data_IF_513285087528
#
_entry.id   IF_513285087528
#
_cell.length_a   1.000
_cell.length_b   1.000
_cell.length_c   1.000
_cell.angle_alpha   90.00
_cell.angle_beta   90.00
_cell.angle_gamma   90.00
#
_symmetry.space_group_name_H-M   'P 1'
#
loop_
_entity.id
_entity.type
_entity.pdbx_description
1 polymer ?
#
# COMPACT_ATOMS: atom_id res chain seq x y z
N UNK A 1 -62.96 -44.09 -12.87
CA UNK A 1 -61.61 -44.33 -12.57
C UNK A 1 -60.85 -43.36 -12.53
N UNK A 2 -60.58 -43.07 -11.43
CA UNK A 2 -59.65 -41.18 -10.76
C UNK A 2 -58.40 -41.62 -11.27
N UNK A 3 -57.99 -40.70 -12.22
CA UNK A 3 -56.57 -40.26 -12.36
C UNK A 3 -56.06 -40.04 -10.85
N UNK A 4 -55.11 -41.01 -10.79
CA UNK A 4 -53.93 -40.89 -9.80
C UNK A 4 -52.61 -39.69 -10.43
N UNK A 5 -52.61 -38.85 -10.27
CA UNK A 5 -51.88 -37.67 -10.54
C UNK A 5 -50.67 -38.57 -10.35
N UNK A 6 -49.48 -38.85 -10.23
CA UNK A 6 -48.31 -38.90 -10.37
C UNK A 6 -47.85 -37.52 -9.81
N UNK A 7 -47.19 -37.25 -8.73
CA UNK A 7 -46.06 -36.20 -8.69
C UNK A 7 -44.77 -36.85 -8.95
N UNK A 8 -44.34 -36.72 -10.07
CA UNK A 8 -42.91 -36.61 -10.02
C UNK A 8 -41.90 -36.65 -8.92
N UNK A 9 -41.18 -36.77 -8.07
CA UNK A 9 -40.31 -35.95 -6.76
C UNK A 9 -39.36 -35.43 -7.56
N UNK A 10 -39.37 -34.23 -7.72
CA UNK A 10 -38.50 -33.11 -8.24
C UNK A 10 -37.19 -33.07 -7.03
N UNK A 11 -36.11 -33.55 -7.34
CA UNK A 11 -35.41 -34.05 -6.60
C UNK A 11 -34.37 -32.56 -7.29
N UNK A 12 -34.39 -31.79 -5.69
CA UNK A 12 -33.86 -30.41 -5.65
C UNK A 12 -32.20 -30.91 -5.76
N UNK A 13 -31.07 -30.59 -6.59
CA UNK A 13 -29.86 -30.31 -6.59
C UNK A 13 -29.66 -29.32 -6.16
N UNK A 14 -28.94 -29.33 -5.31
CA UNK A 14 -27.58 -28.14 -5.09
C UNK A 14 -26.53 -28.19 -5.28
N UNK A 15 -26.63 -26.58 -5.90
CA UNK A 15 -25.18 -26.71 -6.79
C UNK A 15 -24.41 -25.99 -5.96
N UNK A 16 -23.09 -27.10 -5.68
CA UNK A 16 -21.96 -26.86 -4.22
C UNK A 16 -20.70 -25.93 -4.81
N UNK A 17 -20.80 -25.96 -6.35
CA UNK A 17 -19.34 -24.54 -6.04
C UNK A 17 -20.19 -23.52 -6.15
N UNK A 18 -21.55 -23.11 -6.14
CA UNK A 18 -21.87 -21.52 -6.12
C UNK A 18 -21.94 -21.68 -4.55
N UNK A 19 -22.43 -22.40 -3.79
CA UNK A 19 -22.64 -22.55 -2.29
C UNK A 19 -21.07 -22.36 -1.62
N UNK A 20 -19.94 -22.71 -2.16
CA UNK A 20 -18.51 -22.66 -1.91
C UNK A 20 -18.24 -21.49 -1.86
N UNK A 21 -18.80 -20.41 -3.50
CA UNK A 21 -18.37 -19.10 -3.76
C UNK A 21 -19.20 -18.30 -2.79
N UNK A 22 -20.19 -18.69 -2.39
CA UNK A 22 -21.44 -18.06 -1.55
C UNK A 22 -21.02 -17.56 -0.04
N UNK A 23 -20.04 -18.57 0.27
CA UNK A 23 -19.76 -18.51 1.47
C UNK A 23 -18.66 -17.58 1.38
N UNK A 24 -17.51 -18.07 1.09
CA UNK A 24 -16.07 -17.16 0.53
C UNK A 24 -16.49 -15.34 0.67
N UNK A 25 -17.42 -15.17 -0.09
CA UNK A 25 -18.32 -14.36 -0.52
C UNK A 25 -18.96 -13.67 0.48
N UNK A 26 -19.61 -14.05 1.52
CA UNK A 26 -20.31 -13.55 3.02
C UNK A 26 -19.33 -13.23 3.77
N UNK A 27 -18.33 -14.27 4.15
CA UNK A 27 -17.28 -14.15 5.14
C UNK A 27 -16.09 -12.58 4.78
N UNK A 28 -16.14 -13.25 3.57
CA UNK A 28 -15.28 -11.39 3.16
C UNK A 28 -16.12 -10.26 3.67
N UNK A 29 -17.00 -10.29 2.72
CA UNK A 29 -18.09 -9.29 3.28
C UNK A 29 -18.39 -8.99 4.77
N UNK A 30 -18.35 -9.93 5.62
CA UNK A 30 -18.46 -9.90 6.99
C UNK A 30 -17.00 -9.11 8.07
N UNK A 31 -16.04 -9.77 7.12
CA UNK A 31 -14.70 -8.99 7.82
C UNK A 31 -14.52 -7.93 7.37
N UNK A 32 -14.65 -7.16 6.10
CA UNK A 32 -14.88 -6.25 5.81
C UNK A 32 -15.56 -5.02 6.69
N UNK A 33 -17.13 -5.38 6.83
CA UNK A 33 -17.87 -4.70 7.79
C UNK A 33 -17.05 -4.59 8.83
N UNK A 34 -16.56 -5.48 9.60
CA UNK A 34 -16.08 -5.38 10.58
C UNK A 34 -14.75 -4.29 10.85
N UNK A 35 -14.20 -4.55 9.87
CA UNK A 35 -12.89 -4.05 9.69
C UNK A 35 -13.70 -2.74 8.96
N UNK A 36 -14.47 -1.85 8.75
CA UNK A 36 -15.29 -0.69 8.90
C UNK A 36 -15.53 -0.17 10.11
N UNK A 37 -16.29 -1.13 11.31
CA UNK A 37 -16.97 -1.01 12.19
C UNK A 37 -15.84 -0.61 13.39
N UNK A 38 -14.82 -1.76 13.47
CA UNK A 38 -13.63 -1.50 14.37
C UNK A 38 -12.20 -1.03 13.91
N UNK A 39 -12.20 -0.31 12.99
CA UNK A 39 -10.86 -0.09 12.32
C UNK A 39 -10.06 -1.31 11.77
N UNK A 40 -8.96 -0.94 11.72
CA UNK A 40 -7.84 -2.75 11.16
C UNK A 40 -6.90 -2.14 12.20
N UNK A 41 -7.62 -2.98 13.22
CA UNK A 41 -7.03 -3.22 14.17
C UNK A 41 -6.01 -4.05 13.53
N UNK A 42 -4.73 -4.25 13.03
CA UNK A 42 -3.85 -4.95 13.17
C UNK A 42 -2.90 -5.21 14.29
N UNK A 43 -2.98 -5.02 15.37
CA UNK A 43 -3.02 -5.80 16.92
C UNK A 43 -3.78 -6.81 17.07
N UNK A 44 -3.77 -7.81 16.11
CA UNK A 44 -4.78 -8.97 16.92
C UNK A 44 -3.61 -10.44 16.47
N UNK A 45 -2.04 -9.91 16.69
CA UNK A 45 -0.98 -10.77 17.49
C UNK A 45 -2.27 -10.97 18.86
N UNK A 46 -2.51 -11.93 19.77
CA UNK A 46 -2.61 -12.37 20.89
C UNK A 46 -2.00 -11.33 21.83
N UNK A 47 -1.78 -10.91 22.00
CA UNK A 47 -0.94 -10.31 23.70
C UNK A 47 -2.47 -10.00 24.35
N UNK A 48 -2.36 -10.85 25.46
CA UNK A 48 -3.39 -10.64 26.50
C UNK A 48 -2.69 -9.04 26.94
N UNK A 49 -3.20 -8.48 27.53
CA UNK A 49 -3.07 -6.91 27.78
C UNK A 49 -2.32 -7.18 28.89
N UNK A 50 -1.13 -7.42 29.32
CA UNK A 50 -0.11 -7.33 30.07
C UNK A 50 0.12 -5.68 30.43
N UNK A 51 -0.82 -4.98 31.44
CA UNK A 51 -0.75 -3.81 32.07
C UNK A 51 0.49 -3.42 32.49
N UNK A 52 0.66 -2.34 31.81
CA UNK A 52 2.11 -1.65 31.55
C UNK A 52 2.44 -0.97 33.52
N UNK A 53 2.36 -2.09 34.41
CA UNK A 53 2.86 -1.66 35.72
C UNK A 53 4.24 -2.44 35.78
N UNK A 54 5.77 -1.91 35.01
CA UNK A 54 6.19 -2.49 34.91
C UNK A 54 7.60 -1.37 35.27
N UNK A 55 7.08 -0.35 36.28
CA UNK A 55 8.32 0.45 36.98
C UNK A 55 8.81 -0.17 38.25
N UNK A 56 7.98 -1.59 38.66
CA UNK A 56 8.60 -1.98 39.99
C UNK A 56 9.48 -3.51 40.35
N UNK A 57 9.20 -4.07 38.63
CA UNK A 57 9.85 -5.16 38.06
C UNK A 57 11.30 -5.28 38.25
N UNK A 58 11.97 -4.34 38.55
CA UNK A 58 13.52 -4.59 38.76
C UNK A 58 13.68 -5.04 40.05
N UNK A 59 13.02 -5.31 40.80
CA UNK A 59 13.50 -6.83 41.76
C UNK A 59 13.17 -8.44 41.38
N UNK A 60 12.48 -8.14 40.16
CA UNK A 60 12.86 -9.39 39.62
C UNK A 60 13.94 -9.98 38.63
N UNK A 61 15.07 -9.74 39.18
CA UNK A 61 16.30 -10.14 38.41
C UNK A 61 16.58 -12.08 38.17
N UNK A 62 17.23 -11.85 37.22
CA UNK A 62 17.36 -13.29 37.05
C UNK A 62 18.44 -13.93 37.86
N UNK A 63 19.29 -13.16 39.02
CA UNK A 63 20.14 -13.39 39.64
C UNK A 63 18.63 -14.20 41.22
N UNK A 64 18.45 -13.51 41.44
CA UNK A 64 17.03 -13.49 43.00
C UNK A 64 16.29 -14.60 42.64
N UNK A 65 15.98 -14.96 41.24
CA UNK A 65 15.02 -15.70 40.23
C UNK A 65 16.33 -17.60 40.50
N UNK A 66 17.51 -17.25 40.51
CA UNK A 66 18.25 -18.46 40.63
C UNK A 66 18.64 -18.94 42.01
N UNK A 67 18.13 -17.74 42.76
CA UNK A 67 18.51 -18.03 44.73
C UNK A 67 16.98 -18.74 44.82
N UNK A 68 16.13 -17.83 44.17
CA UNK A 68 14.60 -18.08 44.68
C UNK A 68 14.93 -19.88 44.34
N UNK A 69 14.84 -20.36 43.20
CA UNK A 69 15.22 -21.75 42.91
C UNK A 69 15.64 -22.77 43.76
N UNK A 70 16.57 -22.25 43.89
CA UNK A 70 17.84 -23.28 45.21
C UNK A 70 16.92 -23.40 46.12
N UNK A 71 16.55 -22.28 47.15
CA UNK A 71 15.69 -21.81 48.20
C UNK A 71 14.17 -23.15 48.26
N UNK A 72 13.59 -23.05 47.00
CA UNK A 72 12.16 -24.04 46.75
C UNK A 72 12.79 -25.12 46.85
N UNK A 73 14.31 -25.83 46.32
CA UNK A 73 14.25 -27.16 46.36
C UNK A 73 14.83 -27.40 47.45
N UNK A 74 15.64 -26.81 48.32
CA UNK A 74 16.29 -26.67 49.90
C UNK A 74 14.80 -27.36 50.79
N UNK A 75 13.83 -26.53 50.51
CA UNK A 75 12.52 -26.30 51.28
C UNK A 75 11.85 -27.69 50.64
N UNK A 76 11.93 -27.85 49.39
CA UNK A 76 11.34 -30.03 48.85
C UNK A 76 11.67 -30.52 49.50
N UNK A 77 13.46 -30.63 49.56
CA UNK A 77 13.96 -31.80 49.92
C UNK A 77 14.00 -31.83 51.95
N UNK A 78 13.28 -30.90 52.46
CA UNK A 78 13.43 -30.32 53.92
C UNK A 78 14.94 -30.89 54.32
N UNK A 79 15.51 -29.76 53.25
CA UNK A 79 17.51 -30.04 54.17
C UNK A 79 17.76 -29.23 55.75
N UNK A 80 18.09 -29.90 56.84
CA UNK A 80 18.24 -29.34 57.51
C UNK A 80 18.89 -28.25 57.88
N UNK A 81 19.64 -27.37 56.98
CA UNK A 81 20.04 -26.37 56.61
C UNK A 81 18.62 -24.86 56.68
N UNK A 82 17.44 -25.26 56.08
CA UNK A 82 16.59 -24.20 56.17
C UNK A 82 16.08 -23.34 57.58
N UNK A 83 16.73 -24.46 58.49
CA UNK A 83 16.32 -24.12 59.88
C UNK A 83 17.11 -23.44 60.89
N UNK A 84 18.21 -23.14 59.78
CA UNK A 84 19.80 -22.44 60.74
C UNK A 84 19.60 -20.99 60.56
N UNK A 85 19.41 -20.11 61.50
CA UNK A 85 18.87 -18.86 61.57
C UNK A 85 20.32 -17.68 61.24
N UNK A 86 21.47 -18.57 61.16
CA UNK A 86 22.76 -18.03 60.49
C UNK A 86 22.92 -17.90 58.68
N UNK A 87 21.77 -18.83 58.51
CA UNK A 87 22.27 -18.99 57.03
C UNK A 87 21.10 -17.95 56.33
N UNK A 88 22.25 -17.18 55.39
CA UNK A 88 21.51 -16.49 54.49
C UNK A 88 20.98 -17.18 52.75
N UNK A 89 19.86 -16.84 52.43
CA UNK A 89 19.46 -17.26 51.61
C UNK A 89 19.56 -16.50 50.09
N UNK A 90 19.20 -15.71 50.01
CA UNK A 90 19.19 -14.62 49.57
C UNK A 90 20.28 -13.10 49.68
N UNK A 91 21.15 -13.01 48.56
CA UNK A 91 22.02 -11.70 48.83
C UNK A 91 21.48 -10.44 48.69
N UNK A 92 21.64 -10.26 50.02
CA UNK A 92 21.07 -8.33 49.88
C UNK A 92 22.42 -7.38 49.01
N UNK A 93 21.62 -7.55 48.06
CA UNK A 93 21.67 -6.44 47.26
C UNK A 93 23.53 -5.91 47.18
N UNK A 94 24.30 -7.48 46.25
CA UNK A 94 25.40 -7.12 45.82
C UNK A 94 25.26 -5.57 44.96
N UNK A 95 26.37 -4.64 45.56
CA UNK A 95 26.35 -3.93 44.79
C UNK A 95 27.47 -4.34 43.42
N UNK A 96 26.52 -4.19 42.52
CA UNK A 96 27.05 -4.49 41.16
C UNK A 96 27.46 -3.62 41.02
N UNK A 97 28.47 -3.12 40.73
CA UNK A 97 29.51 -2.00 40.04
C UNK A 97 29.15 -2.60 38.45
N UNK A 98 27.80 -2.37 37.63
CA UNK A 98 27.53 -2.35 36.60
C UNK A 98 28.37 -1.33 35.96
N UNK A 99 30.10 -1.28 36.33
CA UNK A 99 30.67 -0.88 34.92
C UNK A 99 30.09 -1.24 33.56
N UNK A 100 29.22 -1.01 33.01
CA UNK A 100 29.35 0.23 31.96
C UNK A 100 29.18 -1.16 30.59
N UNK A 101 28.07 -1.78 30.91
CA UNK A 101 27.43 -2.46 29.72
C UNK A 101 26.32 -1.36 29.31
N UNK A 102 26.37 -0.54 28.75
CA UNK A 102 25.65 0.26 28.21
C UNK A 102 25.05 -0.85 27.15
N UNK A 103 23.86 -1.28 27.02
CA UNK A 103 22.87 -1.81 26.26
C UNK A 103 23.35 -1.30 24.94
N UNK A 104 23.86 -2.22 23.80
CA UNK A 104 23.87 -1.18 22.71
C UNK A 104 22.67 -1.05 22.18
N UNK A 105 22.49 0.03 21.98
CA UNK A 105 21.25 1.42 21.38
C UNK A 105 20.92 0.51 20.51
N UNK A 106 19.79 -0.31 20.86
CA UNK A 106 18.98 -0.91 19.30
C UNK A 106 18.54 0.22 18.61
N UNK A 107 18.65 0.22 17.09
CA UNK A 107 18.32 1.32 16.00
C UNK A 107 16.84 1.21 16.76
N UNK A 108 16.13 2.20 16.58
CA UNK A 108 15.12 2.50 17.07
C UNK A 108 13.84 1.61 16.43
N UNK A 109 13.26 1.16 16.91
CA UNK A 109 12.00 0.22 15.79
C UNK A 109 11.41 1.05 14.50
N UNK A 110 11.84 0.69 13.40
CA UNK A 110 10.76 1.25 12.67
C UNK A 110 9.81 0.64 12.43
N UNK A 111 8.64 1.66 11.94
CA UNK A 111 7.53 1.44 12.21
C UNK A 111 7.31 1.36 11.14
N UNK A 112 6.12 0.44 10.17
CA UNK A 112 5.68 0.67 9.05
C UNK A 112 5.58 2.03 8.38
N UNK A 113 4.82 2.94 8.75
CA UNK A 113 4.78 4.33 8.15
C UNK A 113 6.40 4.90 8.42
N UNK A 114 7.28 4.14 9.09
CA UNK A 114 8.40 4.91 8.71
C UNK A 114 9.20 4.06 7.46
N UNK A 115 8.70 3.26 7.32
CA UNK A 115 9.53 2.45 5.86
C UNK A 115 8.68 2.66 4.68
N UNK A 116 7.43 3.57 4.74
CA UNK A 116 6.74 4.02 3.48
C UNK A 116 7.06 5.35 3.51
N UNK A 117 7.57 6.14 4.79
CA UNK A 117 7.85 7.56 3.90
C UNK A 117 9.97 7.15 3.78
N UNK A 118 10.04 6.38 4.23
CA UNK A 118 11.65 6.46 3.91
C UNK A 118 11.57 5.85 2.13
N UNK A 119 10.72 4.80 1.78
CA UNK A 119 10.28 4.28 0.57
C UNK A 119 9.67 5.78 -0.03
N UNK A 120 8.90 6.27 0.17
CA UNK A 120 8.73 7.71 -0.75
C UNK A 120 9.71 8.65 -0.75
N UNK A 121 10.65 8.69 0.37
CA UNK A 121 11.75 9.66 0.29
C UNK A 121 12.69 9.36 -0.91
N UNK A 122 13.22 8.07 -0.99
CA UNK A 122 14.48 7.26 -1.63
C UNK A 122 13.70 7.21 -2.92
N UNK A 123 12.44 6.94 -3.44
CA UNK A 123 11.81 6.44 -4.64
C UNK A 123 10.96 7.06 -5.10
N UNK A 124 10.40 8.38 -4.64
CA UNK A 124 9.53 9.47 -5.03
C UNK A 124 8.15 9.00 -5.51
N UNK A 125 7.69 9.35 -6.91
CA UNK A 125 6.59 8.96 -7.62
C UNK A 125 6.56 7.36 -7.82
N UNK A 126 7.59 6.72 -7.96
CA UNK A 126 7.98 5.61 -8.13
C UNK A 126 7.74 4.85 -7.18
N UNK A 127 7.59 5.47 -5.66
CA UNK A 127 7.29 4.57 -4.64
C UNK A 127 5.46 3.76 -4.67
N UNK A 128 4.93 4.61 -5.37
CA UNK A 128 3.41 3.86 -5.53
C UNK A 128 3.39 2.68 -6.35
N UNK A 129 4.52 2.85 -7.45
CA UNK A 129 4.02 2.20 -8.59
C UNK A 129 4.58 0.24 -8.78
N UNK A 130 5.49 0.41 -7.37
CA UNK A 130 6.14 -1.08 -7.27
C UNK A 130 5.38 -2.56 -7.01
N UNK A 131 4.56 -2.10 -6.42
CA UNK A 131 3.44 -3.60 -5.88
C UNK A 131 2.66 -4.16 -6.81
N UNK A 132 2.72 -3.23 -8.30
CA UNK A 132 1.15 -3.52 -9.28
C UNK A 132 2.41 -4.04 -10.59
N UNK A 133 3.16 -3.95 -10.53
CA UNK A 133 4.08 -3.70 -11.75
C UNK A 133 5.64 -5.54 -11.68
N UNK A 134 5.30 -5.71 -10.71
CA UNK A 134 6.15 -7.01 -10.62
C UNK A 134 6.10 -8.42 -10.88
N UNK A 135 4.95 -8.31 -11.67
CA UNK A 135 4.61 -9.90 -12.79
C UNK A 135 5.12 -9.93 -14.08
N UNK A 136 5.58 -8.44 -15.05
CA UNK A 136 5.68 -8.83 -16.27
C UNK A 136 7.28 -8.22 -16.54
N UNK A 137 8.29 -9.33 -16.68
CA UNK A 137 9.39 -8.49 -16.97
C UNK A 137 9.42 -8.84 -17.95
N UNK A 138 10.35 -7.51 -19.19
CA UNK A 138 10.97 -7.16 -20.45
C UNK A 138 10.57 -5.78 -20.77
N UNK A 139 11.29 -5.38 -20.37
CA UNK A 139 11.77 -4.21 -21.54
C UNK A 139 11.70 -2.40 -21.56
N UNK A 140 10.46 -2.21 -20.91
CA UNK A 140 10.81 -1.09 -21.26
C UNK A 140 11.21 0.17 -19.84
N UNK A 141 12.45 0.87 -20.15
CA UNK A 141 13.02 1.78 -19.92
C UNK A 141 12.33 2.86 -19.04
N UNK A 142 11.76 2.81 -18.06
CA UNK A 142 10.72 3.83 -17.34
C UNK A 142 11.74 4.99 -17.97
N UNK A 143 11.02 6.09 -18.64
CA UNK A 143 10.88 6.91 -19.13
C UNK A 143 10.52 8.08 -18.44
N UNK A 144 11.43 8.98 -17.64
CA UNK A 144 11.04 9.96 -16.94
C UNK A 144 9.97 10.59 -17.11
N UNK A 145 8.88 10.88 -16.14
CA UNK A 145 7.45 11.60 -16.55
C UNK A 145 7.57 12.53 -17.31
N UNK A 146 7.46 12.97 -18.70
CA UNK A 146 7.38 13.78 -19.37
C UNK A 146 6.94 15.07 -18.50
N UNK A 147 7.43 16.14 -19.16
CA UNK A 147 6.95 17.78 -18.87
C UNK A 147 5.75 17.70 -19.50
N UNK A 148 4.74 18.74 -18.73
CA UNK A 148 3.47 19.51 -19.39
C UNK A 148 3.69 19.41 -21.44
N UNK A 149 5.32 19.94 -21.61
CA UNK A 149 5.15 21.04 -22.47
C UNK A 149 5.35 19.07 -23.36
N UNK A 150 6.20 18.57 -22.65
CA UNK A 150 6.64 16.82 -23.92
C UNK A 150 5.62 16.16 -23.93
N UNK A 151 4.73 16.26 -23.46
CA UNK A 151 3.40 15.15 -23.78
C UNK A 151 2.33 16.44 -24.32
N UNK A 152 2.33 17.66 -24.47
CA UNK A 152 1.40 18.17 -25.28
C UNK A 152 1.90 18.03 -26.56
N UNK A 153 3.51 18.15 -26.81
CA UNK A 153 4.16 17.31 -28.09
C UNK A 153 3.71 16.16 -28.49
N UNK A 154 4.25 14.93 -27.37
CA UNK A 154 3.99 14.37 -28.29
C UNK A 154 2.01 13.25 -28.74
N UNK A 155 1.48 13.93 -27.75
CA UNK A 155 -0.23 14.28 -28.00
C UNK A 155 0.14 14.71 -29.49
N UNK A 156 0.48 15.94 -29.78
CA UNK A 156 0.01 16.27 -31.40
C UNK A 156 0.63 15.17 -32.32
N UNK A 157 1.87 14.77 -31.95
CA UNK A 157 2.71 14.24 -33.02
C UNK A 157 1.80 12.56 -32.93
N UNK A 158 0.97 12.38 -32.37
CA UNK A 158 0.44 10.97 -32.66
C UNK A 158 -1.16 11.39 -33.32
N UNK A 159 -1.63 12.43 -32.89
CA UNK A 159 -2.81 12.91 -33.35
C UNK A 159 -2.58 13.02 -35.13
N UNK A 160 -1.18 13.78 -35.24
CA UNK A 160 -0.61 14.31 -36.94
C UNK A 160 -0.61 12.50 -37.12
N UNK A 161 0.17 11.48 -36.83
CA UNK A 161 0.62 10.48 -37.05
C UNK A 161 -1.05 9.73 -37.49
N UNK A 162 -1.70 9.17 -36.55
CA UNK A 162 -3.13 9.40 -36.75
C UNK A 162 -4.09 9.72 -38.05
N UNK A 163 -3.88 11.01 -37.73
CA UNK A 163 -4.78 11.64 -39.36
C UNK A 163 -3.86 11.64 -40.99
N UNK A 164 -3.01 11.04 -40.58
CA UNK A 164 -1.58 10.78 -41.99
C UNK A 164 -2.06 9.09 -41.98
N UNK A 165 -2.15 8.03 -41.45
CA UNK A 165 -2.56 6.77 -41.23
C UNK A 165 -3.42 6.48 -41.89
N UNK A 166 -4.42 7.27 -41.77
CA UNK A 166 -6.21 7.44 -42.02
C UNK A 166 -6.50 7.32 -43.82
N UNK A 167 -5.05 8.00 -44.21
CA UNK A 167 -5.33 8.30 -45.91
C UNK A 167 -5.50 6.50 -46.58
N UNK A 168 -4.85 5.63 -45.58
CA UNK A 168 -4.60 4.49 -46.37
C UNK A 168 -5.50 2.95 -45.98
N UNK A 169 -6.60 3.67 -44.85
CA UNK A 169 -7.23 2.54 -44.12
C UNK A 169 -8.45 2.52 -45.22
N UNK A 170 -9.08 1.99 -45.64
CA UNK A 170 -10.10 1.65 -46.34
C UNK A 170 -12.07 2.32 -45.84
N UNK A 171 -11.95 2.03 -44.33
CA UNK A 171 -13.15 2.61 -43.53
C UNK A 171 -13.08 3.95 -43.50
N UNK A 172 -13.40 4.78 -44.17
CA UNK A 172 -13.60 6.11 -43.85
C UNK A 172 -14.72 6.65 -43.11
N UNK A 173 -14.32 6.69 -41.78
CA UNK A 173 -15.29 7.19 -40.80
C UNK A 173 -14.95 8.89 -40.80
N UNK A 174 -13.42 9.23 -41.16
CA UNK A 174 -13.52 10.67 -40.81
C UNK A 174 -13.14 10.98 -42.76
N UNK A 175 -13.64 11.65 -43.44
CA UNK A 175 -12.86 12.01 -44.70
C UNK A 175 -12.76 13.83 -44.76
N UNK A 176 -11.32 14.24 -45.22
CA UNK A 176 -10.98 15.62 -45.65
C UNK A 176 -12.16 16.43 -46.57
N UNK A 177 -12.72 17.17 -46.03
CA UNK A 177 -13.62 18.01 -46.33
C UNK A 177 -12.57 18.83 -47.79
N UNK A 178 -13.01 18.70 -49.03
CA UNK A 178 -12.64 19.51 -50.19
C UNK A 178 -13.65 20.89 -49.99
N UNK A 179 -12.48 22.08 -49.79
CA UNK A 179 -12.70 22.98 -49.68
C UNK A 179 -13.53 24.04 -51.10
N UNK A 180 -14.20 24.41 -51.51
CA UNK A 180 -14.59 25.78 -52.49
C UNK A 180 -13.44 26.49 -53.13
N UNK A 181 -13.10 26.57 -54.22
CA UNK A 181 -12.52 27.83 -54.69
C UNK A 181 -13.00 29.25 -54.15
N UNK A 182 -14.35 29.36 -53.93
CA UNK A 182 -14.73 30.99 -53.23
C UNK A 182 -14.10 30.39 -51.78
N UNK A 183 -14.09 29.20 -50.95
CA UNK A 183 -13.96 29.47 -49.26
C UNK A 183 -12.72 29.80 -49.36
N UNK A 184 -11.68 29.39 -50.63
CA UNK A 184 -10.24 29.59 -50.15
C UNK A 184 -9.77 30.94 -50.61
N UNK A 185 -10.35 31.36 -51.13
CA UNK A 185 -10.29 32.91 -51.26
C UNK A 185 -10.79 33.53 -50.44
N UNK A 186 -11.69 33.64 -49.74
CA UNK A 186 -12.32 34.04 -48.38
C UNK A 186 -11.19 33.86 -47.33
N UNK A 187 -10.71 32.65 -47.03
CA UNK A 187 -9.60 32.16 -45.91
C UNK A 187 -8.15 33.34 -46.21
N UNK A 188 -8.08 33.48 -47.49
CA UNK A 188 -7.12 33.79 -47.91
C UNK A 188 -6.94 35.56 -47.97
N UNK A 189 -8.24 35.60 -47.60
CA UNK A 189 -8.48 37.48 -47.18
C UNK A 189 -8.40 37.45 -45.58
N UNK A 190 -8.99 36.82 -45.29
CA UNK A 190 -9.13 36.61 -44.08
C UNK A 190 -7.57 36.62 -43.32
N UNK A 191 -6.63 35.57 -43.98
CA UNK A 191 -5.77 35.58 -43.43
C UNK A 191 -4.55 36.74 -44.16
N UNK A 192 -4.86 37.40 -45.17
CA UNK A 192 -3.77 38.47 -45.16
C UNK A 192 -4.57 39.72 -44.19
N UNK A 193 -5.93 39.77 -43.80
CA UNK A 193 -5.63 40.70 -42.48
C UNK A 193 -5.12 40.15 -41.47
N UNK A 194 -5.52 39.02 -40.70
CA UNK A 194 -5.02 39.10 -39.42
C UNK A 194 -3.37 38.92 -40.21
N UNK A 195 -2.65 38.69 -41.02
CA UNK A 195 -1.41 38.95 -40.83
C UNK A 195 -1.31 40.20 -40.79
N UNK A 196 -1.82 41.82 -41.59
CA UNK A 196 -1.65 43.00 -41.09
C UNK A 196 -1.78 43.24 -40.02
N UNK A 197 -3.08 42.54 -39.14
CA UNK A 197 -3.04 43.06 -37.70
C UNK A 197 -2.01 42.63 -36.77
N UNK A 198 -1.24 41.25 -37.14
CA UNK A 198 -0.17 40.51 -36.30
C UNK A 198 1.10 41.89 -36.88
N UNK A 199 1.12 41.83 -37.96
CA UNK A 199 2.23 43.08 -38.46
C UNK A 199 1.75 44.27 -37.55
N UNK A 200 1.22 44.48 -37.27
CA UNK A 200 0.57 46.02 -36.92
C UNK A 200 0.81 45.95 -35.16
N UNK A 201 0.45 44.94 -34.46
CA UNK A 201 0.34 44.54 -33.27
C UNK A 201 1.88 44.08 -32.62
N UNK A 202 2.65 44.14 -33.81
CA UNK A 202 4.16 43.96 -33.84
C UNK A 202 5.02 45.47 -33.82
N UNK A 203 4.84 46.42 -34.37
CA UNK A 203 4.79 47.35 -34.52
C UNK A 203 4.59 48.91 -33.79
N UNK A 204 3.49 48.45 -33.48
CA UNK A 204 3.09 49.25 -32.20
C UNK A 204 3.56 48.85 -30.62
N UNK A 205 4.06 48.24 -30.78
CA UNK A 205 5.36 47.45 -29.75
C UNK A 205 6.54 47.32 -29.49
N UNK A 206 7.08 48.03 -30.95
CA UNK A 206 8.36 48.92 -31.15
C UNK A 206 8.71 49.90 -31.00
N UNK A 207 7.83 50.91 -30.70
CA UNK A 207 7.44 52.32 -30.78
C UNK A 207 7.23 52.69 -29.25
N UNK A 208 7.14 51.75 -28.34
CA UNK A 208 7.60 52.03 -26.85
C UNK A 208 8.72 51.50 -26.32
#
# INVERSE_FOLDING_TARGET
MADIMEYEDCVLKVNKTYAAKFQKKSEKAELDRLKDKYGENEDEDSESTSESEDEDAKELNTEKERDFLKTLALIKNKDPKIYNKDTKFYSDEVNVNVEDRKPEKHAKPIYLKDYERERLLEKGSEAFVSEESSEDEEGTTAKPPLTYIEEQEELKKSFTDAVNAVDDNEVHFLTKRKKSKREKEVEDKNYADWLQEKNLTHKDKKEL
#
